data_IF_584612344419
#
_entry.id   IF_584612344419
#
_cell.length_a   1.000
_cell.length_b   1.000
_cell.length_c   1.000
_cell.angle_alpha   90.00
_cell.angle_beta   90.00
_cell.angle_gamma   90.00
#
_symmetry.space_group_name_H-M   'P 1'
#
loop_
_entity.id
_entity.type
_entity.pdbx_description
1 polymer ?
#
# COMPACT_ATOMS: atom_id res chain seq x y z
N UNK A 1 -4.98 2.10 -27.21
CA UNK A 1 -3.99 1.09 -26.73
C UNK A 1 -3.12 2.14 -25.44
N UNK A 2 -3.44 3.63 -25.51
CA UNK A 2 -2.50 4.11 -24.33
C UNK A 2 -3.27 4.10 -23.09
N UNK A 3 -4.09 4.18 -22.70
CA UNK A 3 -4.84 3.70 -21.66
C UNK A 3 -4.11 2.37 -20.61
N UNK A 4 -3.72 1.57 -21.35
CA UNK A 4 -2.55 0.39 -20.39
C UNK A 4 -1.05 0.73 -20.81
N UNK A 5 -1.09 1.75 -21.46
CA UNK A 5 0.53 2.33 -20.93
C UNK A 5 0.55 3.16 -19.32
N UNK A 6 -0.19 3.87 -19.46
CA UNK A 6 -0.82 5.06 -18.47
C UNK A 6 -0.79 3.93 -17.38
N UNK A 7 -1.76 2.99 -17.42
CA UNK A 7 -2.11 1.94 -16.34
C UNK A 7 -0.31 0.99 -15.68
N UNK A 8 0.30 0.84 -16.73
CA UNK A 8 1.63 0.36 -16.38
C UNK A 8 2.69 1.14 -15.82
N UNK A 9 2.66 2.51 -16.67
CA UNK A 9 3.40 3.50 -15.55
C UNK A 9 2.85 3.87 -14.48
N UNK A 10 1.76 4.24 -13.70
CA UNK A 10 0.96 4.05 -12.42
C UNK A 10 1.33 2.38 -11.62
N UNK A 11 1.55 1.62 -12.49
CA UNK A 11 2.04 0.18 -11.80
C UNK A 11 3.55 0.14 -10.98
N UNK A 12 4.66 0.80 -12.31
CA UNK A 12 5.53 1.15 -11.88
C UNK A 12 6.24 1.84 -10.51
N UNK A 13 5.25 3.28 -10.44
CA UNK A 13 5.43 3.78 -9.56
C UNK A 13 5.04 3.22 -7.96
N UNK A 14 3.83 2.34 -8.42
CA UNK A 14 3.53 1.46 -7.08
C UNK A 14 4.59 0.67 -6.83
N UNK A 15 5.14 -0.13 -7.64
CA UNK A 15 6.24 -0.68 -7.59
C UNK A 15 7.70 -0.56 -7.07
N UNK A 16 7.71 0.49 -7.92
CA UNK A 16 9.25 1.30 -6.93
C UNK A 16 8.80 2.01 -5.53
N UNK A 17 7.54 2.45 -5.13
CA UNK A 17 7.50 3.27 -3.77
C UNK A 17 7.26 2.00 -2.80
N UNK A 18 6.89 0.60 -3.06
CA UNK A 18 6.88 -0.70 -2.27
C UNK A 18 8.08 -1.12 -2.10
N UNK A 19 9.36 -0.98 -3.05
CA UNK A 19 10.87 -1.52 -2.77
C UNK A 19 11.29 -0.52 -1.93
N UNK A 20 10.91 0.50 -2.20
CA UNK A 20 11.73 1.87 -1.68
C UNK A 20 11.41 1.73 -0.23
N UNK A 21 10.09 1.40 0.07
CA UNK A 21 9.61 1.37 1.60
C UNK A 21 10.16 0.24 1.78
N UNK A 22 10.24 -1.06 1.63
CA UNK A 22 11.07 -2.21 2.15
C UNK A 22 12.02 -2.17 2.23
N UNK A 23 13.15 -1.48 2.21
CA UNK A 23 14.40 -0.99 2.28
C UNK A 23 14.41 0.11 3.30
N UNK A 24 13.05 1.02 3.63
CA UNK A 24 12.99 2.19 4.24
C UNK A 24 14.26 1.67 5.68
N UNK A 25 15.18 2.84 6.60
CA UNK A 25 15.16 2.74 7.74
C UNK A 25 14.23 3.49 8.66
N UNK A 26 13.09 4.16 8.33
CA UNK A 26 12.05 5.16 9.11
C UNK A 26 11.23 4.30 7.78
N UNK A 27 10.18 4.86 9.36
CA UNK A 27 8.96 3.84 8.72
C UNK A 27 8.31 5.02 7.68
N UNK A 28 7.51 3.72 6.95
CA UNK A 28 6.84 4.15 5.49
C UNK A 28 5.53 4.54 6.19
N UNK A 29 5.29 5.32 5.03
CA UNK A 29 3.86 6.32 5.02
C UNK A 29 3.14 5.86 3.63
N UNK A 30 1.97 5.01 4.01
CA UNK A 30 1.19 4.83 3.00
C UNK A 30 -0.08 5.67 2.91
N UNK A 31 0.17 6.80 3.47
CA UNK A 31 -0.57 8.12 3.41
C UNK A 31 0.01 9.30 2.98
N UNK A 32 0.48 10.32 2.31
CA UNK A 32 1.44 11.54 2.49
C UNK A 32 0.48 12.90 3.37
N UNK A 33 -0.72 12.50 3.61
CA UNK A 33 -1.11 13.55 4.51
C UNK A 33 -1.16 13.12 6.07
N UNK A 34 -1.21 12.00 6.18
CA UNK A 34 -0.93 11.48 7.77
C UNK A 34 0.51 11.11 7.82
N UNK A 35 0.97 12.14 8.99
CA UNK A 35 2.47 11.61 9.13
C UNK A 35 2.60 10.24 9.93
N UNK A 36 3.85 9.28 8.60
CA UNK A 36 4.58 8.40 9.05
C UNK A 36 4.08 7.83 11.39
N UNK A 37 3.42 6.83 10.89
CA UNK A 37 2.77 6.67 12.31
C UNK A 37 4.89 6.73 13.79
N UNK A 38 4.75 7.55 14.53
CA UNK A 38 5.65 8.01 15.52
C UNK A 38 6.68 6.69 15.68
N UNK A 39 8.16 6.76 15.51
CA UNK A 39 9.15 5.34 15.40
C UNK A 39 8.60 4.90 16.54
N UNK A 40 8.34 5.10 17.60
CA UNK A 40 8.36 5.06 18.94
C UNK A 40 7.10 4.01 19.35
N UNK A 41 6.11 3.70 18.52
CA UNK A 41 5.04 3.18 17.87
C UNK A 41 5.13 2.21 17.21
N UNK A 42 5.88 1.96 16.91
CA UNK A 42 6.23 0.44 15.91
C UNK A 42 7.33 -0.56 16.54
N UNK A 43 6.76 -1.57 16.61
CA UNK A 43 7.65 -2.18 17.52
C UNK A 43 8.32 -3.13 16.31
N UNK A 44 8.28 -3.30 15.04
CA UNK A 44 9.49 -3.63 14.33
C UNK A 44 9.52 -2.90 13.10
N UNK A 45 10.26 -1.68 12.95
CA UNK A 45 10.32 -1.15 11.89
C UNK A 45 10.88 -1.85 10.50
N UNK A 46 11.91 -2.63 10.90
CA UNK A 46 11.72 -3.32 9.42
C UNK A 46 10.56 -4.35 8.73
N UNK A 47 10.14 -4.74 10.00
CA UNK A 47 9.04 -6.05 9.27
C UNK A 47 8.17 -4.96 8.61
N UNK A 48 7.43 -4.27 9.81
CA UNK A 48 6.22 -2.96 9.07
C UNK A 48 6.35 -2.84 7.98
N UNK A 49 7.83 -1.74 7.34
CA UNK A 49 8.30 -1.68 6.51
C UNK A 49 8.39 -2.61 5.15
N UNK A 50 8.98 -3.78 5.73
CA UNK A 50 8.30 -4.97 4.54
C UNK A 50 7.16 -4.87 4.70
N UNK A 51 6.15 -5.53 5.24
CA UNK A 51 4.69 -5.78 5.18
C UNK A 51 4.24 -4.48 4.14
N UNK A 52 4.23 -3.45 4.53
CA UNK A 52 3.95 -1.48 3.93
C UNK A 52 4.48 -2.03 2.53
N UNK A 53 5.77 -2.10 1.74
CA UNK A 53 6.50 -2.42 0.62
C UNK A 53 5.39 -3.46 0.32
N UNK A 54 5.12 -4.90 0.41
CA UNK A 54 4.51 -5.62 -0.05
C UNK A 54 3.40 -5.65 -0.60
N UNK A 55 3.01 -4.57 0.37
CA UNK A 55 0.91 -4.17 0.11
C UNK A 55 1.27 -3.41 -1.18
N UNK A 56 2.25 -1.95 -1.12
CA UNK A 56 2.65 -1.45 -2.46
C UNK A 56 2.86 -2.29 -3.39
N UNK A 57 3.63 -2.54 -3.37
CA UNK A 57 4.65 -3.81 -4.74
C UNK A 57 3.29 -4.82 -5.32
N UNK A 58 2.49 -5.82 -4.37
CA UNK A 58 1.26 -6.14 -4.87
C UNK A 58 0.27 -5.52 -5.46
N UNK A 59 -0.28 -4.29 -4.96
CA UNK A 59 -1.34 -3.28 -5.65
C UNK A 59 -0.68 -3.20 -7.38
N UNK A 60 0.29 -2.56 -7.13
CA UNK A 60 1.11 -2.49 -8.44
C UNK A 60 1.11 -3.31 -9.33
N UNK A 61 1.58 -4.82 -8.96
CA UNK A 61 1.30 -5.87 -9.45
C UNK A 61 -0.34 -6.56 -10.25
N UNK A 62 -1.09 -6.31 -9.26
CA UNK A 62 -2.23 -6.32 -9.40
C UNK A 62 -2.47 -5.26 -10.62
N UNK A 63 -2.34 -3.69 -10.99
CA UNK A 63 -2.89 -3.19 -11.84
C UNK A 63 -1.83 -3.38 -12.85
N UNK A 64 -0.43 -4.16 -12.83
CA UNK A 64 0.55 -4.34 -14.38
C UNK A 64 -0.31 -5.66 -15.01
N UNK A 65 -1.09 -6.76 -14.16
CA UNK A 65 -1.81 -7.36 -14.88
C UNK A 65 -2.86 -6.92 -15.07
N UNK A 66 -3.55 -6.28 -14.67
CA UNK A 66 -4.84 -5.53 -15.56
C UNK A 66 -4.40 -5.33 -17.02
N UNK A 67 -3.44 -4.44 -16.76
CA UNK A 67 -2.46 -3.74 -17.82
C UNK A 67 -2.41 -4.20 -19.27
N UNK A 68 -2.19 -5.71 -18.71
CA UNK A 68 -1.47 -7.20 -19.78
C UNK A 68 -3.10 -7.73 -20.17
N UNK A 69 -4.02 -7.98 -19.16
CA UNK A 69 -5.46 -8.26 -19.95
C UNK A 69 -5.92 -7.56 -20.64
N UNK A 70 -5.79 -6.35 -20.98
CA UNK A 70 -6.53 -5.80 -21.59
C UNK A 70 -5.90 -5.71 -22.81
N UNK A 71 -4.38 -6.11 -23.47
CA UNK A 71 -3.90 -6.16 -24.34
C UNK A 71 -3.90 -7.52 -25.00
N UNK A 72 -4.23 -8.31 -24.01
CA UNK A 72 -4.31 -10.14 -24.55
C UNK A 72 -5.93 -9.74 -25.40
N UNK A 73 -7.03 -9.30 -24.60
CA UNK A 73 -8.46 -9.29 -24.91
C UNK A 73 -8.57 -8.15 -26.36
N UNK A 74 -7.40 -7.18 -26.65
CA UNK A 74 -7.72 -6.36 -27.28
C UNK A 74 -8.94 -5.42 -27.21
N UNK A 75 -9.29 -5.13 -25.99
CA UNK A 75 -10.25 -4.23 -25.25
C UNK A 75 -10.39 -2.89 -25.78
N UNK A 76 -11.26 -2.66 -26.63
CA UNK A 76 -11.53 -1.09 -27.11
C UNK A 76 -11.06 -0.15 -25.63
N UNK A 77 -10.74 1.30 -25.77
CA UNK A 77 -9.73 2.21 -24.91
C UNK A 77 -11.25 2.87 -24.77
N UNK A 78 -12.71 2.95 -24.99
CA UNK A 78 -13.60 3.44 -23.92
C UNK A 78 -14.19 2.17 -22.97
N UNK A 79 -14.04 0.98 -23.48
CA UNK A 79 -14.41 -0.44 -22.28
C UNK A 79 -13.28 -0.36 -21.38
N UNK A 80 -12.11 -0.18 -21.87
CA UNK A 80 -10.89 -0.36 -21.17
C UNK A 80 -10.81 0.66 -19.73
N UNK A 81 -11.09 2.08 -19.97
CA UNK A 81 -11.12 2.74 -18.93
C UNK A 81 -12.47 2.08 -17.77
N UNK A 82 -13.27 1.76 -18.40
CA UNK A 82 -14.59 1.33 -17.13
C UNK A 82 -14.14 -0.22 -16.64
N UNK A 83 -13.54 -0.66 -17.33
CA UNK A 83 -13.00 -2.27 -16.37
C UNK A 83 -11.63 -1.68 -15.56
N UNK A 84 -11.09 -0.75 -16.09
CA UNK A 84 -9.73 -0.60 -15.02
C UNK A 84 -10.01 0.20 -13.66
N UNK A 85 -11.28 0.94 -13.69
CA UNK A 85 -11.83 1.46 -12.77
C UNK A 85 -11.99 1.07 -11.55
N UNK A 86 -12.66 -0.34 -11.29
CA UNK A 86 -12.98 -1.71 -10.57
C UNK A 86 -11.58 -1.96 -9.87
N UNK A 87 -10.42 -2.18 -10.45
CA UNK A 87 -8.98 -2.93 -9.52
C UNK A 87 -9.03 -1.53 -9.25
N UNK A 88 -8.62 -0.53 -9.66
CA UNK A 88 -8.02 0.69 -9.00
C UNK A 88 -8.80 1.84 -8.05
N UNK A 89 -10.14 1.40 -8.15
CA UNK A 89 -10.86 2.12 -6.30
C UNK A 89 -11.06 1.05 -5.86
N UNK A 90 -11.47 -0.16 -5.62
CA UNK A 90 -11.50 -1.32 -5.16
C UNK A 90 -10.12 -1.80 -4.37
N UNK A 91 -9.79 -2.09 -5.28
CA UNK A 91 -8.09 -2.50 -4.86
C UNK A 91 -7.41 -1.48 -4.07
N UNK A 92 -7.30 -0.30 -4.17
CA UNK A 92 -7.20 0.98 -2.97
C UNK A 92 -7.97 1.43 -1.51
N UNK A 93 -9.45 0.64 -2.23
CA UNK A 93 -9.92 0.33 -0.50
C UNK A 93 -9.55 -0.88 -0.02
N UNK A 94 -9.07 -2.09 -0.58
CA UNK A 94 -8.54 -2.96 -0.21
C UNK A 94 -7.40 -2.75 0.60
N UNK A 95 -6.62 -2.14 -0.23
CA UNK A 95 -5.45 -1.53 0.49
C UNK A 95 -5.39 -1.06 1.60
N UNK A 96 -6.37 -0.03 2.03
CA UNK A 96 -6.42 0.54 2.84
C UNK A 96 -7.02 -0.13 4.02
N UNK A 97 -8.16 -1.13 3.87
CA UNK A 97 -8.29 -2.17 4.88
C UNK A 97 -7.75 -3.40 5.13
N UNK A 98 -6.38 -3.68 4.77
CA UNK A 98 -5.32 -4.50 4.72
C UNK A 98 -4.24 -3.63 5.65
N UNK A 99 -4.00 -2.38 5.11
CA UNK A 99 -3.21 -1.68 6.16
C UNK A 99 -3.69 -1.58 7.49
N UNK A 100 -5.06 -0.98 7.67
CA UNK A 100 -5.86 -0.74 8.84
C UNK A 100 -5.51 -2.05 9.69
N UNK A 101 -6.40 -2.91 9.05
CA UNK A 101 -6.86 -3.96 9.93
C UNK A 101 -5.89 -5.36 10.18
N UNK A 102 -4.56 -5.26 9.35
CA UNK A 102 -4.02 -6.55 9.66
C UNK A 102 -1.88 -5.81 9.85
N UNK A 103 -1.67 -4.50 9.18
CA UNK A 103 -0.52 -4.02 9.23
C UNK A 103 -0.52 -2.52 10.54
N UNK A 104 -1.12 -2.03 10.80
CA UNK A 104 -1.36 -1.24 11.61
C UNK A 104 -1.42 -1.97 13.41
N UNK A 105 -2.91 -2.96 13.22
CA UNK A 105 -3.12 -3.90 13.88
C UNK A 105 -1.75 -4.71 15.22
N UNK A 106 -1.13 -5.19 13.62
CA UNK A 106 0.45 -5.74 14.21
C UNK A 106 1.61 -5.53 14.63
N UNK A 107 1.98 -4.20 14.11
CA UNK A 107 2.97 -3.65 14.23
C UNK A 107 3.02 -2.03 15.03
N UNK A 108 1.71 -1.36 15.36
CA UNK A 108 1.62 -0.14 15.74
C UNK A 108 0.83 -0.59 16.95
N UNK A 109 1.34 0.04 18.34
CA UNK A 109 1.19 0.03 19.51
C UNK A 109 0.23 0.99 19.53
N UNK A 110 -0.98 0.44 20.14
CA UNK A 110 -2.76 1.46 20.22
C UNK A 110 -2.11 2.21 21.91
N UNK A 111 -2.08 3.32 21.98
CA UNK A 111 -1.72 4.87 22.26
C UNK A 111 -2.33 4.16 23.65
N UNK A 112 -3.03 3.29 24.34
CA UNK A 112 -3.48 3.02 25.22
C UNK A 112 -2.12 2.25 26.20
N UNK A 113 -1.43 1.45 25.36
CA UNK A 113 -0.89 0.59 26.24
C UNK A 113 0.09 1.37 26.77
N UNK A 114 0.56 2.70 26.07
CA UNK A 114 1.84 3.50 26.78
C UNK A 114 1.26 4.28 28.12
N UNK A 115 0.23 4.65 28.10
CA UNK A 115 -0.55 5.30 29.31
C UNK A 115 -0.35 4.56 30.02
N UNK A 116 -0.83 2.74 30.23
CA UNK A 116 -0.81 2.00 30.93
C UNK A 116 0.64 1.44 31.96
N UNK A 117 1.37 1.36 30.73
CA UNK A 117 2.63 1.44 31.31
C UNK A 117 3.90 2.34 32.12
N UNK A 118 2.96 3.69 31.82
CA UNK A 118 3.42 4.77 33.01
C UNK A 118 2.72 5.27 33.94
N UNK A 119 1.93 4.76 34.41
CA UNK A 119 0.91 4.36 35.38
C UNK A 119 1.39 3.14 36.44
N UNK A 120 2.14 2.28 35.68
CA UNK A 120 2.40 0.78 36.75
C UNK A 120 3.48 0.70 37.14
N UNK A 121 4.88 2.13 36.20
CA UNK A 121 5.84 2.62 37.20
C UNK A 121 6.34 3.74 37.96
N UNK A 122 4.90 4.52 38.23
CA UNK A 122 4.70 5.45 39.45
C UNK A 122 4.14 4.80 40.64
#
# INVERSE_FOLDING_TARGET
>A
MLIAIVCWLAAILFIIMGFLASRSKKPAGIYSNIKAPNKDKITDIRAYNKAVGWLLTGYGLLQAAAGVLLLIFQVSDKKAGNLLVFPFFFGAIFMMIIYEAVIAEKYIKKTGETHEKQRRSN
#
